data_IF_935952509460
#
_entry.id   IF_935952509460
#
_cell.length_a   1.000
_cell.length_b   1.000
_cell.length_c   1.000
_cell.angle_alpha   90.00
_cell.angle_beta   90.00
_cell.angle_gamma   90.00
#
_symmetry.space_group_name_H-M   'P 1'
#
loop_
_entity.id
_entity.type
_entity.pdbx_description
1 polymer ?
#
# COMPACT_ATOMS: atom_id res chain seq x y z
N UNK A 1 -21.94 26.55 -3.81
CA UNK A 1 -22.13 25.36 -4.43
C UNK A 1 -21.77 25.71 -5.48
N UNK A 2 -21.06 25.70 -6.48
CA UNK A 2 -21.14 25.57 -7.90
C UNK A 2 -20.97 24.08 -8.50
N UNK A 3 -22.05 23.50 -8.92
CA UNK A 3 -21.27 22.38 -9.95
C UNK A 3 -21.29 23.17 -11.12
N UNK A 4 -19.62 22.70 -11.14
CA UNK A 4 -19.59 23.14 -12.89
C UNK A 4 -19.77 21.59 -13.90
N UNK A 5 -20.49 21.20 -14.40
CA UNK A 5 -20.76 20.37 -15.46
C UNK A 5 -19.20 20.46 -16.48
N UNK A 6 -18.59 19.38 -16.87
CA UNK A 6 -17.23 19.42 -17.59
C UNK A 6 -18.18 19.13 -18.92
N UNK A 7 -17.56 19.63 -19.83
CA UNK A 7 -18.21 19.06 -21.55
C UNK A 7 -17.78 17.67 -21.69
N UNK A 8 -17.66 16.73 -20.83
CA UNK A 8 -16.92 15.55 -20.69
C UNK A 8 -17.64 14.57 -19.69
N UNK A 9 -18.40 14.46 -19.12
CA UNK A 9 -19.04 13.78 -18.48
C UNK A 9 -18.43 13.27 -17.38
N UNK A 10 -18.19 13.98 -16.63
CA UNK A 10 -17.52 14.36 -15.18
C UNK A 10 -17.75 15.40 -14.29
N UNK A 11 -18.64 15.02 -13.83
CA UNK A 11 -18.90 15.69 -12.29
C UNK A 11 -18.15 15.79 -11.01
N UNK A 12 -17.97 17.02 -11.24
CA UNK A 12 -16.83 17.25 -9.86
C UNK A 12 -17.65 18.50 -9.35
N UNK A 13 -16.85 18.41 -7.90
CA UNK A 13 -17.60 19.73 -7.40
C UNK A 13 -16.30 20.15 -6.68
N UNK A 14 -15.71 21.54 -6.77
CA UNK A 14 -15.03 22.23 -6.45
C UNK A 14 -14.99 22.51 -4.63
N UNK A 15 -14.41 22.28 -3.82
CA UNK A 15 -14.75 22.65 -2.54
C UNK A 15 -13.42 23.03 -1.36
N UNK A 16 -13.26 24.36 -1.82
CA UNK A 16 -11.79 25.22 -1.02
C UNK A 16 -11.01 25.27 -1.90
N UNK A 17 -9.80 25.97 -1.19
CA UNK A 17 -9.01 26.49 -2.65
C UNK A 17 -7.87 25.27 -3.04
N UNK A 18 -8.42 24.04 -3.36
CA UNK A 18 -7.73 22.84 -4.15
C UNK A 18 -8.62 21.46 -4.21
N UNK A 19 -9.51 20.81 -3.64
CA UNK A 19 -10.47 20.00 -3.18
C UNK A 19 -11.33 19.62 -4.51
N UNK A 20 -11.18 19.33 -5.34
CA UNK A 20 -11.97 18.58 -6.18
C UNK A 20 -12.53 16.60 -5.88
N UNK A 21 -13.99 16.66 -5.94
CA UNK A 21 -14.17 15.36 -5.68
C UNK A 21 -15.82 14.75 -6.55
N UNK A 22 -15.50 13.73 -6.87
CA UNK A 22 -16.16 13.13 -7.45
C UNK A 22 -17.96 13.46 -6.87
N UNK A 23 -18.85 13.75 -7.92
CA UNK A 23 -20.36 13.66 -7.39
C UNK A 23 -20.94 12.49 -6.69
N UNK A 24 -20.71 11.81 -7.50
CA UNK A 24 -20.48 9.85 -6.93
C UNK A 24 -20.17 9.88 -5.63
N UNK A 25 -19.09 9.96 -5.05
CA UNK A 25 -18.77 10.17 -3.75
C UNK A 25 -19.55 10.98 -2.74
N UNK A 26 -19.96 12.18 -2.74
CA UNK A 26 -21.03 12.96 -2.01
C UNK A 26 -22.46 12.27 -2.06
N UNK A 27 -22.70 11.62 -3.28
CA UNK A 27 -24.01 10.81 -3.57
C UNK A 27 -24.04 9.46 -2.25
N UNK A 28 -22.60 9.22 -2.33
CA UNK A 28 -22.58 8.01 -1.40
C UNK A 28 -22.70 8.19 0.59
N UNK A 29 -22.81 10.04 0.39
CA UNK A 29 -23.46 10.82 1.56
C UNK A 29 -21.30 10.95 2.00
N UNK A 30 -20.02 10.96 1.16
CA UNK A 30 -18.48 11.30 1.86
C UNK A 30 -18.66 12.56 2.48
N UNK A 31 -18.47 12.29 3.63
CA UNK A 31 -18.06 14.08 4.34
C UNK A 31 -16.65 13.91 3.69
N UNK A 32 -15.83 15.08 3.06
CA UNK A 32 -14.53 15.07 2.34
C UNK A 32 -14.04 15.63 3.39
N UNK A 33 -13.83 15.93 4.60
CA UNK A 33 -13.03 16.49 5.80
C UNK A 33 -12.78 15.56 6.76
N UNK A 34 -14.21 14.78 6.82
CA UNK A 34 -14.41 14.01 7.88
C UNK A 34 -13.96 12.66 7.95
N UNK A 35 -14.22 12.25 6.83
CA UNK A 35 -14.06 10.82 6.04
C UNK A 35 -12.46 10.52 5.79
N UNK A 36 -11.88 11.04 5.33
CA UNK A 36 -10.60 11.54 5.14
C UNK A 36 -9.51 10.46 6.00
N UNK A 37 -9.06 9.36 5.49
CA UNK A 37 -8.28 8.28 6.09
C UNK A 37 -6.84 8.28 5.74
N UNK A 38 -6.50 8.63 5.05
CA UNK A 38 -5.28 9.27 4.25
C UNK A 38 -5.50 10.00 2.85
N UNK A 39 -4.46 11.04 3.06
CA UNK A 39 -4.02 11.76 1.45
C UNK A 39 -2.20 12.09 1.35
N UNK A 40 -2.29 11.37 0.17
CA UNK A 40 -1.05 10.98 -0.81
C UNK A 40 -0.91 12.00 -1.65
N UNK A 41 0.07 12.42 -2.39
CA UNK A 41 0.16 13.16 -3.22
C UNK A 41 -0.64 13.06 -4.69
N UNK A 42 -0.85 11.59 -4.75
CA UNK A 42 -2.37 11.38 -5.70
C UNK A 42 -2.78 10.93 -5.71
N UNK A 43 -3.39 10.12 -4.69
CA UNK A 43 -4.94 9.89 -4.37
C UNK A 43 -5.70 10.31 -2.64
N UNK A 44 -6.53 10.10 -2.46
CA UNK A 44 -6.81 10.55 -1.15
C UNK A 44 -8.07 8.96 -1.11
N UNK A 45 -7.96 8.74 0.49
CA UNK A 45 -8.64 7.61 1.03
C UNK A 45 -9.56 8.42 1.79
N UNK A 46 -11.00 7.24 1.66
CA UNK A 46 -12.24 7.79 2.14
C UNK A 46 -12.62 6.87 2.85
N UNK A 47 -13.09 6.74 3.81
CA UNK A 47 -14.38 5.81 4.69
C UNK A 47 -15.61 6.23 3.81
N UNK A 48 -16.25 5.39 3.91
CA UNK A 48 -17.51 4.84 3.00
C UNK A 48 -18.11 3.23 3.43
N UNK A 49 -19.53 3.69 3.53
CA UNK A 49 -20.61 2.36 3.53
C UNK A 49 -20.95 2.46 1.98
N UNK A 50 -20.73 1.44 1.19
CA UNK A 50 -21.07 1.09 -0.15
C UNK A 50 -21.43 -0.49 -0.28
N UNK A 51 -22.61 -0.29 -0.40
CA UNK A 51 -23.60 -1.77 -1.11
C UNK A 51 -23.63 -2.50 0.61
N UNK A 52 -23.74 -1.67 1.15
CA UNK A 52 -24.06 -2.15 2.86
C UNK A 52 -22.94 -2.93 3.33
N UNK A 53 -21.98 -2.62 3.44
CA UNK A 53 -20.03 -2.80 3.82
C UNK A 53 -19.71 -1.64 4.25
N UNK A 54 -18.91 -1.82 4.85
CA UNK A 54 -17.63 -0.78 5.47
C UNK A 54 -16.53 -1.21 3.98
N UNK A 55 -16.82 0.06 3.75
CA UNK A 55 -15.46 0.18 2.55
C UNK A 55 -14.57 1.52 2.65
N UNK A 56 -13.51 1.30 1.82
CA UNK A 56 -12.46 2.47 1.79
C UNK A 56 -12.27 3.09 0.78
N UNK A 57 -12.82 4.07 0.18
CA UNK A 57 -12.37 4.53 -1.50
C UNK A 57 -11.63 5.58 -1.89
N UNK A 58 -10.27 4.84 -2.71
CA UNK A 58 -9.53 5.67 -3.01
C UNK A 58 -9.18 6.41 -4.95
N UNK A 59 -9.55 8.09 -4.12
CA UNK A 59 -9.85 8.59 -5.42
C UNK A 59 -8.42 9.09 -5.53
N UNK A 60 -8.15 8.97 -6.49
CA UNK A 60 -7.26 9.58 -8.02
C UNK A 60 -7.74 11.04 -8.49
N UNK A 61 -7.30 11.80 -7.85
CA UNK A 61 -8.03 13.53 -7.88
C UNK A 61 -7.20 13.75 -9.55
N UNK A 62 -7.73 14.65 -10.73
CA UNK A 62 -7.10 15.18 -11.78
C UNK A 62 -5.85 15.88 -11.11
N UNK A 63 -5.24 16.13 -12.23
CA UNK A 63 -3.64 16.71 -11.80
C UNK A 63 -3.74 18.24 -13.04
N UNK A 64 -3.87 18.99 -12.25
CA UNK A 64 -3.86 20.45 -13.11
C UNK A 64 -3.12 20.70 -13.75
N UNK A 65 -1.72 20.11 -13.36
CA UNK A 65 -1.00 20.40 -14.94
C UNK A 65 -0.67 19.22 -16.13
N UNK A 66 -1.17 18.48 -16.18
CA UNK A 66 -1.62 17.59 -16.94
C UNK A 66 -2.37 17.92 -18.12
N UNK A 67 -2.56 17.54 -19.11
CA UNK A 67 -3.68 17.16 -20.41
C UNK A 67 -4.51 16.69 -19.79
N UNK A 68 -5.76 17.07 -19.96
CA UNK A 68 -7.06 16.35 -19.33
C UNK A 68 -7.15 15.00 -19.73
N UNK A 69 -7.47 14.74 -20.90
CA UNK A 69 -7.51 14.04 -21.71
C UNK A 69 -5.83 12.49 -21.51
N UNK A 70 -5.00 12.91 -21.34
CA UNK A 70 -3.92 11.77 -21.07
C UNK A 70 -4.25 11.53 -19.57
N UNK A 71 -4.70 12.82 -18.60
CA UNK A 71 -4.79 12.30 -17.11
C UNK A 71 -5.91 11.08 -16.81
N UNK A 72 -6.62 11.38 -17.61
CA UNK A 72 -7.70 10.82 -17.60
C UNK A 72 -8.00 9.11 -18.16
N UNK A 73 -6.65 9.13 -19.33
CA UNK A 73 -6.22 7.59 -19.61
C UNK A 73 -5.14 7.17 -18.80
N UNK A 74 -4.43 8.00 -18.02
CA UNK A 74 -3.30 7.36 -16.93
C UNK A 74 -3.89 7.06 -15.61
N UNK A 75 -5.18 7.69 -15.24
CA UNK A 75 -6.07 7.38 -14.09
C UNK A 75 -6.40 5.80 -14.48
N UNK A 76 -7.34 5.67 -15.23
CA UNK A 76 -7.97 4.38 -15.95
C UNK A 76 -6.74 3.68 -15.94
N UNK A 77 -5.87 3.64 -16.77
CA UNK A 77 -4.91 2.88 -16.72
C UNK A 77 -4.47 2.02 -15.29
N UNK A 78 -4.11 3.38 -14.20
CA UNK A 78 -3.50 3.20 -13.18
C UNK A 78 -4.82 2.48 -11.86
N UNK A 79 -6.00 2.80 -12.24
CA UNK A 79 -6.90 2.01 -11.28
C UNK A 79 -7.38 0.29 -11.96
N UNK A 80 -7.45 0.04 -13.26
CA UNK A 80 -7.42 -1.15 -14.10
C UNK A 80 -6.17 -1.93 -13.39
N UNK A 81 -5.01 -1.42 -13.39
CA UNK A 81 -3.74 -2.10 -12.90
C UNK A 81 -3.47 -2.39 -11.24
N UNK A 82 -4.18 -1.70 -10.57
CA UNK A 82 -4.62 -1.49 -8.95
C UNK A 82 -5.02 -2.90 -8.29
N UNK A 83 -6.12 -2.67 -9.37
CA UNK A 83 -7.47 -3.27 -9.00
C UNK A 83 -6.93 -5.33 -9.51
N UNK A 84 -6.74 -5.18 -10.94
CA UNK A 84 -5.99 -6.44 -11.34
C UNK A 84 -4.97 -6.87 -10.49
N UNK A 85 -3.98 -6.24 -9.63
CA UNK A 85 -2.46 -6.56 -8.92
C UNK A 85 -3.45 -7.44 -7.69
N UNK A 86 -4.19 -6.30 -6.95
CA UNK A 86 -4.68 -6.85 -5.78
C UNK A 86 -5.71 -8.47 -6.29
N UNK A 87 -6.73 -8.29 -7.26
CA UNK A 87 -7.29 -9.97 -7.23
C UNK A 87 -6.21 -10.56 -7.69
N UNK A 88 -5.28 -10.41 -8.93
CA UNK A 88 -4.26 -11.53 -8.72
C UNK A 88 -3.34 -12.08 -7.41
N UNK A 89 -2.95 -11.13 -6.45
CA UNK A 89 -2.26 -11.17 -4.85
C UNK A 89 -2.99 -12.01 -4.26
N UNK A 90 -4.49 -11.86 -4.24
CA UNK A 90 -5.55 -12.64 -3.71
C UNK A 90 -5.55 -13.66 -4.20
N UNK A 91 -5.77 -13.99 -5.23
CA UNK A 91 -5.16 -15.75 -5.86
C UNK A 91 -4.17 -16.22 -5.88
N UNK A 92 -2.89 -15.62 -5.32
CA UNK A 92 -1.25 -16.63 -4.97
C UNK A 92 -1.84 -16.66 -3.48
N UNK A 93 -3.22 -16.08 -2.16
CA UNK A 93 -2.69 -16.88 -1.04
C UNK A 93 -2.20 -15.23 -0.37
N UNK A 94 -1.97 -14.15 -0.85
CA UNK A 94 -1.67 -13.27 -0.54
C UNK A 94 -3.01 -12.46 0.61
N UNK A 95 -2.84 -11.80 1.69
CA UNK A 95 -3.99 -11.41 1.92
C UNK A 95 -3.94 -9.85 1.74
N UNK A 96 -4.66 -9.47 1.18
CA UNK A 96 -4.97 -8.03 0.49
C UNK A 96 -6.49 -7.66 0.44
N UNK A 97 -7.10 -6.40 0.72
CA UNK A 97 -7.92 -5.94 0.72
C UNK A 97 -9.15 -6.55 -0.70
N UNK A 98 -10.84 -7.04 -0.13
CA UNK A 98 -11.52 -7.57 -1.10
C UNK A 98 -11.24 -6.57 -2.34
N UNK A 99 -11.52 -6.06 -3.93
CA UNK A 99 -11.73 -4.87 -4.72
C UNK A 99 -13.35 -5.20 -4.74
N UNK A 100 -14.07 -4.42 -4.06
CA UNK A 100 -15.67 -4.28 -4.63
C UNK A 100 -15.62 -3.68 -5.76
N UNK A 101 -15.51 -2.43 -6.12
CA UNK A 101 -15.85 -1.38 -7.15
C UNK A 101 -15.28 -0.93 -8.31
N UNK A 102 -14.86 -0.75 -8.96
CA UNK A 102 -13.90 0.04 -10.13
C UNK A 102 -14.68 1.39 -10.72
N UNK A 103 -15.09 2.05 -10.62
CA UNK A 103 -15.37 3.76 -11.07
C UNK A 103 -14.17 4.71 -11.91
N UNK A 104 -13.97 3.96 -13.29
CA UNK A 104 -12.98 4.53 -14.40
C UNK A 104 -13.20 5.88 -14.18
N UNK A 105 -14.61 6.51 -14.72
CA UNK A 105 -14.94 7.87 -14.70
C UNK A 105 -14.47 8.89 -13.40
N UNK A 106 -14.93 8.49 -12.35
CA UNK A 106 -14.95 9.10 -11.25
C UNK A 106 -12.98 9.08 -10.73
N UNK A 107 -12.70 8.62 -11.28
CA UNK A 107 -11.02 7.56 -10.91
C UNK A 107 -11.20 7.14 -9.50
N UNK A 108 -12.05 6.24 -9.02
CA UNK A 108 -12.31 5.67 -7.81
C UNK A 108 -12.21 4.29 -7.79
N UNK A 109 -11.64 3.64 -6.63
CA UNK A 109 -11.23 2.03 -6.80
C UNK A 109 -12.17 1.83 -5.00
N UNK A 110 -13.02 1.36 -4.94
CA UNK A 110 -13.73 0.93 -3.73
C UNK A 110 -12.76 -0.53 -3.29
N UNK A 111 -12.75 -0.49 -2.22
CA UNK A 111 -12.30 -1.62 -1.49
C UNK A 111 -12.56 -2.21 -0.37
N UNK A 112 -12.70 -3.19 0.39
CA UNK A 112 -12.96 -3.81 1.50
C UNK A 112 -12.17 -2.56 2.44
N UNK A 113 -12.88 -2.45 3.57
CA UNK A 113 -12.35 -1.88 4.76
C UNK A 113 -11.50 -3.10 6.04
N UNK A 114 -9.95 -2.87 5.88
CA UNK A 114 -9.44 -3.74 6.68
C UNK A 114 -10.01 -3.09 8.25
N UNK A 115 -10.47 -3.72 9.47
CA UNK A 115 -10.45 -3.00 10.56
C UNK A 115 -9.00 -3.55 11.74
N UNK A 116 -8.34 -2.54 11.61
CA UNK A 116 -6.79 -2.51 12.22
C UNK A 116 -5.64 -0.96 12.00
N UNK A 117 -4.61 -1.19 12.37
CA UNK A 117 -3.59 -0.52 11.68
C UNK A 117 -2.98 -0.42 11.19
N UNK A 118 -1.73 0.27 10.63
CA UNK A 118 -1.08 0.29 9.93
C UNK A 118 0.47 -0.37 10.68
N UNK A 119 0.87 -1.01 9.83
CA UNK A 119 2.76 -2.01 10.97
C UNK A 119 3.30 -0.83 11.39
N UNK A 120 3.25 0.25 10.76
CA UNK A 120 4.41 1.47 10.92
C UNK A 120 3.51 2.10 12.44
N UNK A 121 2.08 2.21 12.48
CA UNK A 121 1.24 2.61 13.54
C UNK A 121 1.34 1.86 14.54
N UNK A 122 1.07 0.59 14.27
CA UNK A 122 1.62 -0.65 15.70
C UNK A 122 2.95 -0.86 16.34
N UNK A 123 3.84 -0.89 15.31
CA UNK A 123 5.32 -0.69 15.69
C UNK A 123 5.56 1.12 16.78
N UNK A 124 5.43 2.04 16.30
CA UNK A 124 5.43 2.95 16.80
C UNK A 124 4.71 2.74 18.47
N UNK A 125 3.76 2.60 18.78
CA UNK A 125 2.67 2.24 20.04
C UNK A 125 3.42 1.13 20.52
N UNK A 126 3.94 0.14 19.79
CA UNK A 126 4.70 -0.82 20.65
C UNK A 126 6.01 -0.55 21.53
N UNK A 127 6.74 0.16 20.67
CA UNK A 127 7.76 1.27 21.17
C UNK A 127 7.27 2.21 22.56
N UNK A 128 6.53 2.66 22.35
CA UNK A 128 5.79 3.83 23.36
C UNK A 128 5.28 3.24 24.53
N UNK A 129 4.85 2.13 24.50
CA UNK A 129 3.84 1.49 25.90
C UNK A 129 4.68 0.53 26.14
N UNK A 130 6.65 0.13 25.71
CA UNK A 130 6.54 -0.94 25.97
C UNK A 130 7.23 -0.56 27.33
N UNK A 131 6.86 -0.86 28.74
CA UNK A 131 7.10 -0.62 29.56
C UNK A 131 8.46 -2.05 30.60
N UNK A 132 9.08 -2.21 29.70
CA UNK A 132 9.83 -3.05 29.82
C UNK A 132 10.35 -4.37 29.64
N UNK A 133 8.59 -4.51 28.83
CA UNK A 133 8.59 -6.15 28.39
C UNK A 133 9.62 -6.36 27.27
N UNK A 134 10.80 -6.25 26.93
CA UNK A 134 11.34 -6.58 25.53
C UNK A 134 11.13 -8.25 24.96
N UNK A 135 10.60 -8.82 25.70
CA UNK A 135 10.45 -10.74 25.52
C UNK A 135 9.29 -10.47 24.49
N UNK A 136 8.08 -9.54 25.24
CA UNK A 136 6.91 -9.88 24.49
C UNK A 136 7.12 -8.82 23.32
N UNK A 137 7.54 -7.34 23.09
CA UNK A 137 8.09 -6.67 21.90
C UNK A 137 8.34 -7.68 20.99
N UNK A 138 9.94 -8.48 21.30
CA UNK A 138 10.25 -9.14 20.71
C UNK A 138 9.38 -10.28 19.65
N UNK A 139 8.61 -10.93 20.24
CA UNK A 139 7.69 -12.44 19.96
C UNK A 139 7.02 -11.84 19.06
N UNK A 140 6.33 -10.68 19.12
CA UNK A 140 5.70 -9.89 18.15
C UNK A 140 6.29 -9.64 17.19
N UNK A 141 7.30 -8.87 17.05
CA UNK A 141 8.40 -8.44 15.92
C UNK A 141 8.60 -9.71 14.76
N UNK A 142 8.91 -11.04 15.60
CA UNK A 142 9.10 -12.53 15.13
C UNK A 142 7.53 -12.81 14.09
N UNK A 143 6.60 -12.44 15.11
CA UNK A 143 5.31 -12.84 14.06
C UNK A 143 5.05 -12.04 13.05
N UNK A 144 5.47 -10.84 12.76
CA UNK A 144 5.15 -9.99 12.00
C UNK A 144 5.97 -9.86 11.28
N UNK A 145 7.16 -10.08 11.49
CA UNK A 145 8.24 -10.65 10.72
C UNK A 145 8.14 -11.94 9.63
N UNK A 146 8.06 -13.14 10.05
CA UNK A 146 7.43 -14.29 9.76
C UNK A 146 5.74 -13.89 8.49
N UNK A 147 4.97 -13.36 9.22
CA UNK A 147 3.59 -13.17 8.42
C UNK A 147 3.98 -12.49 7.10
N UNK A 148 5.03 -11.06 7.14
CA UNK A 148 5.27 -10.26 6.33
C UNK A 148 6.18 -11.44 5.27
N UNK A 149 7.18 -11.82 5.50
CA UNK A 149 8.02 -12.53 4.67
C UNK A 149 7.33 -13.52 4.03
N UNK A 150 6.19 -14.08 4.37
CA UNK A 150 5.49 -15.26 4.04
C UNK A 150 4.77 -14.55 2.64
N UNK A 151 3.88 -13.44 3.04
CA UNK A 151 2.70 -12.40 1.80
C UNK A 151 3.97 -12.33 0.47
N UNK A 152 5.45 -11.83 1.48
CA UNK A 152 5.95 -11.13 0.30
C UNK A 152 6.79 -12.22 -1.08
N UNK A 153 7.24 -13.33 0.41
CA UNK A 153 7.22 -14.65 -1.02
C UNK A 153 6.57 -14.69 -2.03
N UNK A 154 5.11 -14.92 -1.55
CA UNK A 154 4.05 -15.54 -2.24
C UNK A 154 3.65 -13.89 -3.49
N UNK A 155 4.02 -13.09 -3.44
CA UNK A 155 3.59 -12.22 -4.16
C UNK A 155 5.06 -12.29 -5.37
N UNK A 156 6.32 -12.68 -5.08
CA UNK A 156 7.01 -12.08 -5.55
C UNK A 156 7.29 -13.90 -6.28
N UNK A 157 6.92 -15.02 -5.63
CA UNK A 157 6.74 -16.20 -6.47
C UNK A 157 5.68 -16.80 -7.65
N UNK A 158 4.87 -15.30 -7.36
CA UNK A 158 3.40 -15.31 -8.45
C UNK A 158 4.17 -14.08 -9.14
N UNK A 159 5.06 -13.98 -9.70
CA UNK A 159 5.52 -12.82 -10.15
C UNK A 159 4.75 -11.35 -10.46
N UNK A 160 4.65 -10.86 -9.14
CA UNK A 160 4.35 -9.59 -8.44
C UNK A 160 5.35 -8.82 -7.91
N UNK A 161 5.97 -7.14 -8.41
CA UNK A 161 6.75 -6.62 -7.49
C UNK A 161 5.65 -5.62 -6.94
N UNK A 162 5.77 -5.20 -5.79
CA UNK A 162 4.97 -4.69 -4.90
C UNK A 162 4.87 -3.06 -5.58
N UNK A 163 6.12 -2.47 -5.36
CA UNK A 163 7.12 -1.32 -6.03
C UNK A 163 6.71 -0.20 -4.67
N UNK A 164 6.21 -0.70 -3.30
CA UNK A 164 6.06 0.58 -2.42
C UNK A 164 5.97 -0.09 -0.95
N UNK A 165 7.27 -1.13 -0.65
CA UNK A 165 6.97 -2.08 0.33
C UNK A 165 7.55 -1.30 1.44
N UNK A 166 6.69 -0.58 2.02
CA UNK A 166 6.90 0.71 3.64
C UNK A 166 6.16 0.12 4.68
N UNK A 167 6.18 0.15 5.61
CA UNK A 167 5.61 -0.25 7.22
C UNK A 167 4.09 0.43 7.11
N UNK A 168 3.81 1.33 5.79
CA UNK A 168 2.85 1.53 5.71
C UNK A 168 1.88 1.45 5.14
N UNK A 169 2.11 0.07 4.36
CA UNK A 169 1.68 -0.44 3.57
C UNK A 169 1.41 -1.69 3.83
N UNK A 170 1.51 -1.91 4.75
CA UNK A 170 1.10 -3.28 6.04
C UNK A 170 -0.50 -2.88 6.72
N UNK A 171 -1.40 -3.80 6.89
CA UNK A 171 -2.35 -3.46 7.88
C UNK A 171 -1.71 -5.00 9.01
N UNK A 172 -2.09 -4.68 10.57
CA UNK A 172 -2.10 -5.40 11.27
C UNK A 172 -3.61 -5.37 11.90
N UNK A 173 -4.39 -6.54 11.27
CA UNK A 173 -6.00 -6.61 11.52
C UNK A 173 -6.27 -6.89 13.00
N UNK A 174 -7.70 -6.37 13.47
CA UNK A 174 -7.77 -5.86 14.72
C UNK A 174 -8.05 -7.57 15.30
N UNK A 175 -8.98 -8.35 14.34
CA UNK A 175 -9.66 -9.72 14.76
C UNK A 175 -8.15 -10.67 14.58
N UNK A 176 -7.35 -10.83 14.25
CA UNK A 176 -6.62 -12.08 14.53
C UNK A 176 -5.06 -11.73 14.71
N UNK A 177 -4.87 -10.10 14.09
CA UNK A 177 -3.22 -9.84 14.50
C UNK A 177 -2.70 -10.40 12.96
N UNK A 178 -3.33 -10.79 11.74
CA UNK A 178 -2.90 -11.30 10.51
C UNK A 178 -2.00 -9.78 10.02
N UNK A 179 -1.76 -9.90 9.08
CA UNK A 179 -0.59 -8.73 8.14
C UNK A 179 -1.94 -9.11 6.80
N UNK A 180 -1.98 -7.71 6.96
CA UNK A 180 -2.79 -7.26 5.10
C UNK A 180 -2.10 -6.29 4.33
N UNK A 181 -1.59 -6.68 3.02
CA UNK A 181 -0.81 -5.70 2.33
C UNK A 181 -2.14 -5.01 2.10
N UNK A 182 -1.37 -3.97 1.45
CA UNK A 182 -2.50 -2.57 1.22
C UNK A 182 -1.98 -2.07 -0.32
N UNK A 183 -2.19 -1.58 -0.61
CA UNK A 183 -1.86 0.20 -1.83
C UNK A 183 -1.40 -0.75 -3.03
N UNK A 184 -1.21 -1.05 -3.67
CA UNK A 184 -1.33 -1.61 -5.18
C UNK A 184 -0.92 -1.15 -6.04
N UNK A 185 -0.91 0.64 -5.87
CA UNK A 185 -1.04 1.57 -7.14
C UNK A 185 0.36 1.37 -7.90
N UNK A 186 1.37 1.27 -7.23
CA UNK A 186 2.86 1.14 -7.76
C UNK A 186 3.10 -0.13 -8.20
N UNK A 187 2.36 -1.93 -8.06
CA UNK A 187 2.56 -2.54 -8.45
C UNK A 187 2.49 -2.81 -9.75
N UNK A 188 3.47 -4.13 -10.12
CA UNK A 188 3.75 -4.00 -11.92
C UNK A 188 4.17 -5.60 -11.72
N UNK A 189 3.56 -6.14 -13.01
CA UNK A 189 4.05 -7.62 -13.15
C UNK A 189 6.02 -7.80 -13.44
N UNK A 190 6.17 -8.67 -12.57
CA UNK A 190 7.76 -9.10 -13.07
C UNK A 190 8.52 -10.61 -12.66
N UNK A 191 9.28 -10.97 -13.14
CA UNK A 191 9.69 -12.40 -13.02
C UNK A 191 11.58 -12.35 -12.83
N UNK A 192 11.75 -10.77 -12.73
CA UNK A 192 13.44 -10.16 -12.73
C UNK A 192 13.88 -10.53 -11.05
N UNK A 193 14.48 -11.26 -10.82
CA UNK A 193 14.94 -11.13 -9.60
C UNK A 193 15.69 -9.43 -8.82
N UNK A 194 15.83 -8.85 -9.93
CA UNK A 194 16.49 -7.27 -9.55
C UNK A 194 15.23 -6.62 -9.09
N UNK A 195 14.35 -6.53 -9.35
CA UNK A 195 13.47 -6.00 -9.33
C UNK A 195 12.84 -6.16 -7.74
N UNK A 196 12.50 -7.51 -7.45
CA UNK A 196 11.86 -8.19 -6.27
C UNK A 196 13.17 -7.77 -5.63
N UNK A 197 14.73 -7.60 -5.41
CA UNK A 197 15.56 -7.16 -4.85
C UNK A 197 15.50 -5.60 -4.55
N UNK A 198 14.85 -4.73 -5.39
CA UNK A 198 14.33 -3.61 -5.15
C UNK A 198 13.66 -3.60 -4.22
N UNK A 199 11.94 -4.41 -4.34
CA UNK A 199 10.91 -4.16 -3.39
C UNK A 199 11.55 -4.46 -1.89
N UNK A 200 12.91 -5.84 -1.55
CA UNK A 200 13.00 -6.13 -0.51
C UNK A 200 13.79 -4.84 0.50
N UNK A 201 14.63 -4.00 -0.73
CA UNK A 201 15.65 -3.35 -0.08
C UNK A 201 14.72 -1.66 -0.01
N UNK A 202 13.80 -1.17 -0.50
CA UNK A 202 13.05 -0.48 -0.30
C UNK A 202 11.80 -0.63 1.11
N UNK A 203 11.81 -2.13 1.34
CA UNK A 203 11.28 -2.31 2.85
C UNK A 203 11.92 -2.45 3.85
N UNK A 204 13.52 -2.30 3.86
CA UNK A 204 14.40 -2.05 5.01
C UNK A 204 14.90 -1.05 5.12
N UNK A 205 14.51 -0.19 4.13
CA UNK A 205 15.01 1.25 4.23
C UNK A 205 13.58 1.77 5.26
N UNK A 206 12.42 1.56 5.10
CA UNK A 206 11.57 1.81 5.68
C UNK A 206 11.54 1.69 6.82
N UNK A 207 11.64 0.34 7.53
CA UNK A 207 11.88 -0.11 8.56
C UNK A 207 12.75 0.51 9.18
N UNK A 208 14.50 0.80 8.53
CA UNK A 208 15.29 0.96 9.27
C UNK A 208 15.17 2.65 9.46
N UNK A 209 14.49 3.48 8.63
CA UNK A 209 14.43 4.93 8.91
C UNK A 209 12.86 4.97 9.50
N UNK A 210 12.14 4.89 9.97
CA UNK A 210 11.05 4.98 10.61
C UNK A 210 11.32 3.89 12.00
N UNK A 211 12.06 2.90 12.46
CA UNK A 211 11.67 2.05 12.90
C UNK A 211 13.10 1.16 13.79
N UNK A 212 14.12 2.49 13.83
CA UNK A 212 15.89 2.20 14.08
C UNK A 212 16.00 0.81 15.17
N UNK A 213 15.49 1.13 16.26
CA UNK A 213 15.51 -0.29 17.65
C UNK A 213 14.53 -0.94 16.65
N UNK A 214 13.97 -1.31 16.19
CA UNK A 214 13.29 -2.58 15.58
C UNK A 214 13.55 -3.37 14.66
N UNK A 215 15.19 -3.41 13.86
CA UNK A 215 15.70 -4.05 12.78
C UNK A 215 15.57 -5.57 13.08
N UNK A 216 15.31 -6.29 14.01
CA UNK A 216 14.81 -7.39 14.39
C UNK A 216 13.81 -8.07 13.14
N UNK A 217 12.52 -7.18 12.67
CA UNK A 217 11.42 -7.24 12.46
C UNK A 217 11.90 -7.65 10.89
N UNK A 218 13.16 -6.99 10.01
CA UNK A 218 13.42 -7.12 9.11
C UNK A 218 14.36 -8.39 8.96
N UNK A 219 14.91 -8.96 9.69
CA UNK A 219 16.02 -9.76 9.76
C UNK A 219 15.11 -11.31 9.93
N UNK A 220 13.74 -11.30 10.63
CA UNK A 220 12.95 -12.41 10.24
C UNK A 220 11.87 -12.38 9.12
N UNK A 221 11.99 -11.50 8.73
CA UNK A 221 11.11 -10.96 7.22
C UNK A 221 12.16 -12.11 5.95
N UNK A 222 13.49 -11.35 6.12
CA UNK A 222 14.01 -11.97 5.37
C UNK A 222 14.63 -13.95 5.69
N UNK A 223 14.70 -14.40 6.64
CA UNK A 223 14.96 -15.70 7.42
C UNK A 223 13.46 -15.93 6.31
N UNK A 224 12.47 -15.66 6.65
CA UNK A 224 11.46 -16.26 6.39
C UNK A 224 11.14 -16.44 4.94
N UNK A 225 11.54 -15.08 4.40
CA UNK A 225 11.70 -15.42 2.86
C UNK A 225 12.64 -16.45 2.16
N UNK A 226 13.47 -16.38 2.86
CA UNK A 226 14.54 -17.54 2.09
C UNK A 226 14.06 -18.81 2.54
N UNK A 227 13.18 -18.91 3.52
CA UNK A 227 12.39 -20.56 3.72
C UNK A 227 11.34 -20.54 2.59
N UNK A 228 10.82 -19.79 2.37
CA UNK A 228 9.18 -19.61 1.48
C UNK A 228 9.38 -19.66 0.30
N UNK A 229 9.87 -18.55 0.04
CA UNK A 229 10.61 -18.40 -1.85
C UNK A 229 11.11 -19.36 -2.33
N UNK A 230 10.59 -19.80 -3.40
CA UNK A 230 11.32 -20.76 -4.79
C UNK A 230 12.57 -19.98 -5.53
N UNK A 231 12.57 -18.75 -5.29
CA UNK A 231 13.23 -17.32 -6.11
C UNK A 231 14.05 -17.06 -5.37
N UNK A 232 14.28 -17.31 -4.04
CA UNK A 232 14.82 -16.70 -2.95
C UNK A 232 16.62 -16.21 -3.24
N UNK A 233 17.34 -17.50 -3.75
CA UNK A 233 18.94 -17.33 -3.82
C UNK A 233 19.09 -15.90 -4.45
N UNK A 234 18.32 -16.27 -6.01
CA UNK A 234 18.63 -14.77 -7.03
C UNK A 234 18.37 -13.97 -6.56
N UNK A 235 17.45 -13.70 -5.89
CA UNK A 235 16.48 -12.45 -5.24
C UNK A 235 17.41 -11.97 -3.97
N UNK A 236 17.95 -12.72 -3.17
CA UNK A 236 18.53 -11.90 -2.22
C UNK A 236 20.11 -11.82 -2.62
N UNK A 237 20.60 -12.23 -3.49
CA UNK A 237 22.11 -11.89 -4.11
C UNK A 237 22.16 -10.69 -4.98
N UNK A 238 20.61 -9.88 -5.49
CA UNK A 238 20.43 -8.73 -6.25
C UNK A 238 19.98 -8.08 -5.33
N UNK A 239 19.63 -8.36 -4.04
CA UNK A 239 18.91 -7.59 -2.89
C UNK A 239 20.36 -6.88 -2.31
N UNK A 240 21.52 -7.69 -1.87
CA UNK A 240 22.59 -7.79 -1.64
C UNK A 240 23.60 -6.50 -2.79
N UNK A 241 23.39 -7.01 -3.75
CA UNK A 241 23.69 -5.92 -4.68
C UNK A 241 22.98 -4.31 -5.13
N UNK A 242 22.02 -4.36 -4.95
CA UNK A 242 21.10 -3.37 -4.60
C UNK A 242 21.42 -2.21 -3.28
N UNK A 243 21.56 -3.58 -2.17
CA UNK A 243 21.92 -2.59 -0.99
C UNK A 243 23.40 -2.01 -1.13
N UNK A 244 24.55 -2.77 -1.92
CA UNK A 244 26.06 -2.03 -1.87
C UNK A 244 25.72 -0.89 -2.87
N UNK A 245 25.09 -0.66 -3.51
CA UNK A 245 24.66 0.54 -4.65
C UNK A 245 23.74 1.51 -3.89
N UNK A 246 23.23 1.35 -2.98
CA UNK A 246 22.69 2.28 -2.23
C UNK A 246 23.71 2.81 -1.37
N UNK A 247 23.99 1.90 -0.73
CA UNK A 247 25.48 2.53 0.40
C UNK A 247 26.67 3.35 -0.16
N UNK A 248 26.97 3.62 -1.54
CA UNK A 248 27.79 4.32 -2.05
C UNK A 248 27.08 5.33 -2.60
N UNK A 249 25.91 5.80 -2.46
CA UNK A 249 25.65 7.21 -3.31
C UNK A 249 24.75 7.80 -1.79
N UNK A 250 25.14 7.07 -0.85
CA UNK A 250 24.94 7.81 0.53
C UNK A 250 25.96 8.18 0.87
N UNK A 251 27.78 7.97 1.09
CA UNK A 251 28.76 8.18 1.31
C UNK A 251 29.50 9.05 0.41
N UNK A 252 28.48 9.95 -0.85
CA UNK A 252 29.49 10.82 -1.85
C UNK A 252 28.18 12.30 -2.15
N UNK A 253 27.45 11.88 -0.79
CA UNK A 253 26.42 13.18 -0.71
C UNK A 253 26.29 14.26 0.73
#
# INVERSE_FOLDING_TARGET
MNAQTSTRGWDWVEMGDEVTVPVTLLAHGVDVERDVLAQGAEARVYSVDFLDRACVVKHRFPKKYRLPTLDAKLTRSRLAGEARAIVRARRLGVRAPCVVHVDAESGCLYGERVAGRTLKETLRRMRETSDGNEDAEREALRAYGRDIGEQIARLHDGGIVHGDLTTSNFMVRDEDGAIVVIDFGLSYPSDAAEDKGVDLYVLERAITAAHPSQTLLFDVIIDTYEKKSRMWCTTLNRFAEVRARGRKRSMVG
#
